data_IF_494667007764
#
_entry.id   IF_494667007764
#
_cell.length_a   1.000
_cell.length_b   1.000
_cell.length_c   1.000
_cell.angle_alpha   90.00
_cell.angle_beta   90.00
_cell.angle_gamma   90.00
#
_symmetry.space_group_name_H-M   'P 1'
#
loop_
_entity.id
_entity.type
_entity.pdbx_description
1 polymer ?
#
# COMPACT_ATOMS: atom_id res chain seq x y z
N UNK A 1 4.69 -16.84 10.27
CA UNK A 1 4.92 -15.07 9.80
C UNK A 1 5.51 -14.25 10.91
N UNK A 2 6.17 -13.05 10.54
CA UNK A 2 6.50 -12.30 11.44
C UNK A 2 6.32 -10.96 11.04
N UNK A 3 5.97 -9.84 12.11
CA UNK A 3 5.65 -8.68 11.71
C UNK A 3 5.62 -7.57 12.72
N UNK A 4 6.08 -6.44 12.41
CA UNK A 4 6.52 -5.28 13.50
C UNK A 4 4.77 -4.13 13.37
N UNK A 5 3.77 -4.38 12.50
CA UNK A 5 3.05 -3.69 12.39
C UNK A 5 1.51 -4.53 12.67
N UNK A 6 1.33 -5.06 13.66
CA UNK A 6 0.10 -5.75 13.98
C UNK A 6 -1.54 -5.23 13.03
N UNK A 7 -1.18 -3.90 13.36
CA UNK A 7 -2.91 -3.32 12.52
C UNK A 7 -2.98 -3.51 11.15
N UNK A 8 -1.56 -4.38 10.82
CA UNK A 8 -1.84 -4.87 9.05
C UNK A 8 -2.31 -6.17 8.71
N UNK A 9 -2.39 -7.05 10.01
CA UNK A 9 -2.86 -8.71 10.06
C UNK A 9 -4.39 -8.46 9.33
N UNK A 10 -5.40 -7.68 9.50
CA UNK A 10 -6.44 -7.54 9.06
C UNK A 10 -6.67 -7.49 7.44
N UNK A 11 -5.43 -7.05 6.53
CA UNK A 11 -5.46 -6.63 5.33
C UNK A 11 -4.50 -8.00 4.62
N UNK A 12 -4.10 -9.31 5.19
CA UNK A 12 -3.44 -9.89 4.87
C UNK A 12 -4.25 -10.47 4.03
N UNK A 13 -3.41 -11.04 3.26
CA UNK A 13 -3.71 -12.00 1.86
C UNK A 13 -3.12 -12.57 1.19
N UNK A 14 -2.14 -12.34 1.53
CA UNK A 14 -1.06 -13.67 1.51
C UNK A 14 0.23 -13.79 2.19
N UNK A 15 1.13 -14.93 2.22
CA UNK A 15 2.59 -15.09 3.19
C UNK A 15 3.55 -15.29 2.16
N UNK A 16 4.48 -14.54 1.47
CA UNK A 16 5.27 -14.05 0.66
C UNK A 16 6.96 -15.16 1.62
N UNK A 17 7.49 -15.96 0.37
CA UNK A 17 8.74 -17.18 1.41
C UNK A 17 9.75 -16.65 -0.11
N UNK A 18 11.34 -16.49 0.19
CA UNK A 18 12.24 -16.83 -1.23
C UNK A 18 12.51 -18.21 -1.61
N UNK A 19 12.28 -18.65 -2.38
CA UNK A 19 12.79 -20.01 -3.33
C UNK A 19 14.25 -20.09 -3.11
N UNK A 20 14.90 -19.50 -2.78
CA UNK A 20 16.79 -19.51 -2.19
C UNK A 20 16.58 -19.64 -0.56
N UNK A 21 15.75 -19.87 0.15
CA UNK A 21 15.71 -20.10 1.36
C UNK A 21 15.73 -21.30 1.66
N UNK A 22 16.75 -22.10 2.28
CA UNK A 22 16.14 -23.18 3.23
C UNK A 22 15.12 -23.14 4.14
N UNK A 23 14.25 -24.18 3.80
CA UNK A 23 12.84 -24.23 4.84
C UNK A 23 12.92 -25.70 5.70
N UNK A 24 12.68 -25.81 6.89
CA UNK A 24 12.10 -27.17 7.66
C UNK A 24 10.72 -26.55 8.29
N UNK A 25 10.55 -28.20 8.50
CA UNK A 25 9.36 -28.60 9.80
C UNK A 25 10.20 -29.36 11.19
N UNK A 26 9.87 -28.52 11.94
CA UNK A 26 10.08 -29.05 13.42
C UNK A 26 9.20 -29.10 14.60
N UNK A 27 9.50 -29.96 15.22
CA UNK A 27 8.13 -30.52 16.06
C UNK A 27 8.70 -30.05 17.38
N UNK A 28 8.28 -29.41 18.48
CA UNK A 28 8.63 -29.13 19.79
C UNK A 28 8.58 -30.01 21.01
N UNK A 29 9.68 -30.30 21.56
CA UNK A 29 9.66 -31.16 22.71
C UNK A 29 9.50 -30.77 23.83
N UNK A 30 10.45 -29.49 23.75
CA UNK A 30 10.11 -28.99 25.10
C UNK A 30 10.52 -27.26 25.67
N UNK A 31 9.10 -27.17 26.52
CA UNK A 31 9.57 -25.49 26.49
C UNK A 31 10.50 -25.17 27.85
N UNK A 32 11.09 -23.78 27.58
CA UNK A 32 11.39 -22.85 29.04
C UNK A 32 10.86 -23.27 30.02
N UNK A 33 11.36 -24.00 31.29
CA UNK A 33 10.63 -23.90 32.83
C UNK A 33 10.89 -23.05 33.11
N UNK A 34 9.78 -22.60 34.67
CA UNK A 34 10.44 -21.71 35.44
C UNK A 34 10.37 -20.05 35.28
N UNK A 35 9.17 -20.31 33.78
CA UNK A 35 7.92 -19.02 33.52
C UNK A 35 7.64 -17.90 34.20
N UNK A 36 7.70 -16.94 34.33
CA UNK A 36 6.60 -15.80 34.86
C UNK A 36 4.54 -15.94 34.24
N UNK A 37 5.20 -16.58 32.89
CA UNK A 37 4.25 -16.71 32.16
C UNK A 37 3.95 -17.97 31.40
N UNK A 38 2.80 -18.80 30.55
CA UNK A 38 2.78 -19.40 30.12
C UNK A 38 3.04 -19.41 28.64
N UNK A 39 3.62 -19.95 28.05
CA UNK A 39 4.42 -19.80 26.46
C UNK A 39 3.29 -20.37 25.78
N UNK A 40 3.06 -19.67 24.69
CA UNK A 40 1.63 -19.99 23.67
C UNK A 40 2.04 -20.99 22.63
N UNK A 41 3.38 -21.99 22.47
CA UNK A 41 3.57 -22.88 21.71
C UNK A 41 4.31 -24.06 22.90
N UNK A 42 3.33 -25.41 22.76
CA UNK A 42 3.15 -26.39 23.23
C UNK A 42 4.28 -27.32 22.90
N UNK A 43 4.73 -28.66 23.57
CA UNK A 43 5.56 -29.75 22.91
C UNK A 43 4.39 -30.64 22.01
N UNK A 44 4.89 -30.92 21.14
CA UNK A 44 4.02 -31.31 20.25
C UNK A 44 3.75 -30.54 18.65
N UNK A 45 4.19 -28.99 19.10
CA UNK A 45 3.56 -28.11 18.10
C UNK A 45 4.33 -28.29 16.67
N UNK A 46 3.90 -28.50 15.57
CA UNK A 46 4.97 -28.45 14.20
C UNK A 46 5.06 -26.82 13.45
N UNK A 47 5.83 -25.98 13.56
CA UNK A 47 6.57 -25.16 13.05
C UNK A 47 7.26 -25.21 12.10
N UNK A 48 7.17 -24.23 11.17
CA UNK A 48 7.87 -24.19 9.66
C UNK A 48 8.36 -22.69 9.75
N UNK A 49 9.66 -22.85 9.53
CA UNK A 49 10.79 -21.44 9.59
C UNK A 49 11.85 -21.91 8.82
N UNK A 50 11.73 -20.58 8.32
CA UNK A 50 13.82 -20.75 7.65
C UNK A 50 14.85 -21.62 8.50
N UNK A 51 15.64 -21.95 8.07
CA UNK A 51 16.43 -22.73 9.21
C UNK A 51 17.15 -22.26 9.37
N UNK A 52 18.03 -21.02 9.31
CA UNK A 52 18.99 -20.22 9.63
C UNK A 52 18.47 -19.55 10.40
N UNK A 53 17.13 -19.22 10.72
CA UNK A 53 16.03 -18.47 11.64
C UNK A 53 15.68 -19.68 13.11
N UNK A 54 15.65 -20.53 12.61
CA UNK A 54 15.14 -21.64 13.25
C UNK A 54 15.31 -21.15 15.31
N UNK A 55 16.57 -20.79 15.71
CA UNK A 55 17.36 -21.10 16.37
C UNK A 55 16.37 -19.42 17.41
N UNK A 56 16.52 -18.77 17.12
CA UNK A 56 15.94 -17.00 16.92
C UNK A 56 14.30 -17.18 17.29
N UNK A 57 13.65 -17.83 16.59
CA UNK A 57 12.40 -18.23 16.85
C UNK A 57 12.06 -18.95 18.30
N UNK A 58 12.97 -20.09 18.36
CA UNK A 58 12.91 -20.98 19.47
C UNK A 58 12.79 -20.35 20.33
N UNK A 59 13.90 -19.65 20.58
CA UNK A 59 14.06 -18.41 21.45
C UNK A 59 13.16 -17.37 21.65
N UNK A 60 12.77 -16.59 20.77
CA UNK A 60 11.54 -15.63 20.87
C UNK A 60 9.87 -16.45 21.36
N UNK A 61 9.52 -17.73 20.85
CA UNK A 61 8.84 -18.51 21.69
C UNK A 61 9.13 -19.22 22.96
N UNK A 62 9.89 -19.07 24.07
CA UNK A 62 10.32 -20.29 25.06
C UNK A 62 10.61 -21.51 24.87
N UNK A 63 10.62 -21.78 23.55
CA UNK A 63 10.88 -23.41 23.61
C UNK A 63 12.49 -23.36 23.09
N UNK A 64 12.68 -25.01 24.82
CA UNK A 64 13.60 -24.83 24.98
C UNK A 64 14.83 -26.59 24.13
N UNK A 65 13.59 -26.70 23.31
CA UNK A 65 14.34 -27.66 22.13
C UNK A 65 13.07 -28.10 21.39
N UNK A 66 13.70 -28.08 20.20
CA UNK A 66 12.78 -28.71 18.69
C UNK A 66 13.71 -29.81 18.34
N UNK A 67 12.95 -30.86 17.43
CA UNK A 67 13.94 -31.58 16.67
C UNK A 67 13.27 -31.02 15.23
N UNK A 68 14.29 -31.15 13.92
CA UNK A 68 14.09 -30.97 12.69
C UNK A 68 13.17 -32.22 12.11
N UNK A 69 11.95 -32.42 11.60
CA UNK A 69 11.22 -32.98 11.23
C UNK A 69 11.90 -33.43 9.90
N UNK A 70 11.57 -32.61 9.04
CA UNK A 70 11.81 -32.57 7.33
C UNK A 70 12.26 -31.39 6.67
N UNK A 71 12.83 -31.17 5.23
CA UNK A 71 12.84 -30.01 4.61
C UNK A 71 11.67 -30.14 4.31
N UNK A 72 11.31 -28.47 3.87
CA UNK A 72 10.15 -27.82 3.86
C UNK A 72 9.67 -27.28 2.16
N UNK A 73 8.93 -27.59 1.53
CA UNK A 73 9.10 -26.50 -0.16
C UNK A 73 7.53 -25.85 0.80
N UNK A 74 7.76 -24.09 0.51
CA UNK A 74 6.63 -23.85 0.97
C UNK A 74 5.56 -23.31 -0.76
N UNK A 75 5.85 -23.31 -1.87
CA UNK A 75 5.90 -24.17 -3.39
C UNK A 75 4.09 -24.07 -3.32
N UNK A 76 2.95 -23.41 -3.70
CA UNK A 76 1.77 -24.44 -4.11
C UNK A 76 1.13 -24.48 -2.32
N UNK A 77 1.83 -24.12 -1.28
CA UNK A 77 0.77 -23.73 0.40
C UNK A 77 -0.29 -22.81 0.44
N UNK A 78 -1.48 -23.49 1.08
CA UNK A 78 -2.49 -22.30 1.45
C UNK A 78 -2.47 -22.25 2.84
N UNK A 79 -2.45 -21.53 3.33
CA UNK A 79 -2.94 -21.28 4.58
C UNK A 79 -4.16 -20.75 5.11
N UNK A 80 -4.81 -20.69 6.35
CA UNK A 80 -6.05 -19.87 6.99
C UNK A 80 -5.51 -18.59 7.21
N UNK A 81 -6.41 -17.53 7.14
CA UNK A 81 -6.02 -16.55 8.06
C UNK A 81 -6.11 -16.89 9.28
N UNK A 82 -5.15 -16.06 10.21
CA UNK A 82 -4.96 -16.37 11.76
C UNK A 82 -5.97 -15.79 12.59
N UNK A 83 -7.20 -15.07 12.01
CA UNK A 83 -8.44 -14.84 12.69
C UNK A 83 -9.57 -15.30 11.89
N UNK A 84 -9.62 -16.39 11.01
CA UNK A 84 -10.48 -16.91 10.69
C UNK A 84 -11.77 -17.82 11.34
N UNK A 85 -10.84 -18.30 12.27
CA UNK A 85 -11.50 -19.12 13.81
C UNK A 85 -12.70 -17.67 14.07
N UNK A 86 -12.12 -16.85 14.51
CA UNK A 86 -13.14 -15.70 15.00
C UNK A 86 -14.07 -14.70 14.05
N UNK A 87 -14.16 -14.72 13.05
CA UNK A 87 -15.15 -14.24 12.03
C UNK A 87 -14.93 -14.79 10.43
N UNK A 88 -15.85 -15.18 9.67
CA UNK A 88 -16.61 -15.51 8.71
C UNK A 88 -15.57 -14.26 7.63
N UNK A 89 -15.50 -13.35 7.94
CA UNK A 89 -14.89 -12.13 6.81
C UNK A 89 -13.24 -12.19 6.82
N UNK A 90 -12.85 -13.73 7.51
CA UNK A 90 -11.20 -13.93 7.52
C UNK A 90 -11.56 -15.23 6.70
N UNK A 91 -12.43 -15.84 6.52
CA UNK A 91 -12.79 -17.63 6.16
C UNK A 91 -12.03 -17.43 4.24
N UNK A 92 -11.31 -16.71 3.53
CA UNK A 92 -10.62 -16.85 2.66
C UNK A 92 -9.09 -17.42 2.59
N UNK A 93 -8.94 -18.41 1.69
CA UNK A 93 -7.34 -19.13 1.48
C UNK A 93 -6.18 -17.58 1.33
N UNK A 94 -4.84 -18.04 2.14
CA UNK A 94 -3.93 -17.15 2.02
C UNK A 94 -2.83 -18.07 1.55
N UNK A 95 -2.85 -17.80 0.08
CA UNK A 95 -1.84 -18.61 -0.60
C UNK A 95 -0.07 -17.86 -0.01
N UNK A 96 0.92 -19.16 -0.22
CA UNK A 96 2.14 -18.47 -0.27
C UNK A 96 2.97 -18.12 -1.32
N UNK A 97 3.40 -16.63 -1.53
CA UNK A 97 3.54 -16.27 -2.61
C UNK A 97 5.93 -16.08 -2.76
N UNK A 98 6.29 -16.16 -4.32
CA UNK A 98 7.67 -16.43 -3.97
C UNK A 98 7.73 -14.95 -4.17
N UNK A 99 8.58 -14.01 -3.36
CA UNK A 99 9.08 -12.76 -3.28
C UNK A 99 10.69 -13.12 -2.99
N UNK A 100 11.73 -12.31 -4.10
CA UNK A 100 13.28 -12.16 -3.71
C UNK A 100 13.44 -10.91 -2.53
N UNK A 101 12.15 -10.50 -2.00
CA UNK A 101 12.12 -9.31 -0.74
C UNK A 101 12.50 -9.98 0.16
N UNK A 102 11.74 -11.37 0.89
CA UNK A 102 12.18 -11.85 2.09
C UNK A 102 13.65 -12.43 2.01
N UNK A 103 14.36 -12.44 2.80
CA UNK A 103 15.20 -12.26 3.17
C UNK A 103 15.81 -13.16 4.75
N UNK A 104 16.83 -13.53 5.20
CA UNK A 104 16.95 -15.35 6.53
C UNK A 104 17.36 -14.08 7.11
N UNK A 105 17.41 -12.67 7.40
CA UNK A 105 18.52 -11.62 8.71
C UNK A 105 17.38 -12.06 9.75
N UNK A 106 16.35 -11.84 9.90
CA UNK A 106 15.54 -11.57 10.60
C UNK A 106 14.22 -12.30 10.74
N UNK A 107 13.46 -12.44 11.72
CA UNK A 107 11.67 -12.81 11.49
C UNK A 107 11.29 -14.47 11.00
N UNK A 108 10.81 -14.95 10.52
CA UNK A 108 10.71 -16.18 10.51
C UNK A 108 11.19 -16.79 9.28
N UNK A 109 11.77 -15.68 8.06
CA UNK A 109 11.43 -16.39 6.57
C UNK A 109 10.31 -16.54 5.75
N UNK A 110 9.33 -15.88 6.80
CA UNK A 110 8.24 -15.84 6.29
C UNK A 110 7.41 -14.50 6.53
N UNK A 111 7.10 -13.58 5.56
CA UNK A 111 6.53 -12.44 5.36
C UNK A 111 5.18 -12.49 5.12
N UNK A 112 4.55 -11.84 6.29
CA UNK A 112 2.83 -11.18 5.75
C UNK A 112 2.89 -10.64 5.01
N UNK A 113 1.92 -10.75 3.63
CA UNK A 113 1.66 -9.77 2.88
C UNK A 113 0.42 -9.11 2.74
N UNK A 114 0.05 -7.89 3.20
CA UNK A 114 -0.59 -7.26 2.95
C UNK A 114 -0.12 -6.06 1.95
N UNK A 115 -1.19 -6.06 0.75
CA UNK A 115 -1.12 -5.60 -0.38
C UNK A 115 -1.36 -3.93 -0.20
N UNK A 116 -2.07 -3.69 0.19
CA UNK A 116 -2.63 -1.97 1.11
C UNK A 116 -1.61 -1.40 1.85
N UNK A 117 -0.81 -2.34 2.20
CA UNK A 117 -0.17 -1.03 2.97
C UNK A 117 1.67 -1.32 3.18
N UNK A 118 2.53 -2.19 2.03
CA UNK A 118 3.65 -2.28 1.92
C UNK A 118 3.77 -2.26 0.29
N UNK A 119 4.92 -1.54 -0.28
CA UNK A 119 5.31 -1.59 -1.31
C UNK A 119 5.35 -2.97 -2.08
N UNK A 120 6.74 -3.78 -1.15
CA UNK A 120 7.08 -5.28 -1.71
C UNK A 120 5.99 -6.17 -1.71
N UNK A 121 4.29 -5.79 -0.69
CA UNK A 121 3.51 -6.75 -0.98
C UNK A 121 2.68 -6.62 -2.12
N UNK A 122 2.56 -4.96 -2.76
CA UNK A 122 1.77 -4.92 -3.57
C UNK A 122 2.23 -5.36 -5.36
N UNK A 123 3.92 -5.31 -5.16
CA UNK A 123 4.84 -5.84 -6.23
C UNK A 123 4.71 -7.29 -6.17
N UNK A 124 4.59 -7.56 -4.91
CA UNK A 124 4.89 -9.05 -5.39
C UNK A 124 3.40 -9.80 -5.82
N UNK A 125 2.37 -9.41 -4.85
CA UNK A 125 0.78 -9.52 -5.42
C UNK A 125 0.58 -9.36 -6.69
N UNK A 126 0.68 -7.92 -7.67
CA UNK A 126 1.31 -8.15 -9.06
C UNK A 126 1.73 -9.07 -9.91
N UNK A 127 3.22 -9.33 -9.44
CA UNK A 127 3.84 -9.94 -10.08
C UNK A 127 3.63 -11.53 -10.01
N UNK A 128 2.22 -11.76 -9.27
CA UNK A 128 1.61 -13.52 -9.47
C UNK A 128 0.53 -13.30 -10.21
N UNK A 129 0.50 -12.47 -10.68
CA UNK A 129 -1.26 -12.33 -11.67
C UNK A 129 -2.60 -12.03 -10.75
N UNK A 130 -2.13 -11.62 -9.39
CA UNK A 130 -3.27 -11.37 -8.50
C UNK A 130 -4.12 -10.16 -8.93
N UNK A 131 -5.20 -9.39 -8.72
CA UNK A 131 -5.82 -8.88 -9.27
C UNK A 131 -5.77 -7.24 -8.23
N UNK A 132 -5.74 -6.29 -8.89
CA UNK A 132 -6.08 -4.71 -7.83
C UNK A 132 -7.01 -4.86 -7.16
N UNK A 133 -7.78 -5.41 -7.46
CA UNK A 133 -9.98 -5.55 -7.53
C UNK A 133 -9.93 -6.56 -5.39
N UNK A 134 -8.38 -7.20 -5.94
CA UNK A 134 -8.78 -7.74 -4.58
C UNK A 134 -8.21 -7.51 -3.36
N UNK A 135 -7.43 -6.44 -4.01
CA UNK A 135 -6.56 -5.80 -2.36
C UNK A 135 -7.56 -5.04 -1.69
N UNK A 136 -7.66 -5.63 -0.33
CA UNK A 136 -8.50 -4.85 0.41
C UNK A 136 -7.83 -3.52 0.98
N UNK A 137 -9.57 -2.67 0.95
CA UNK A 137 -9.14 -1.02 1.95
C UNK A 137 -9.55 -1.58 2.99
N UNK A 138 -8.44 -1.30 3.89
CA UNK A 138 -8.51 -1.77 5.28
C UNK A 138 -8.91 -0.21 6.40
N UNK A 139 -8.16 0.66 5.92
CA UNK A 139 -7.44 2.07 6.56
C UNK A 139 -7.77 2.94 5.75
N UNK A 140 -9.18 3.52 6.37
CA UNK A 140 -9.75 5.32 5.74
C UNK A 140 -8.42 6.67 6.16
N UNK A 141 -8.81 7.70 5.31
CA UNK A 141 -8.39 8.79 4.97
C UNK A 141 -7.69 9.01 6.75
N UNK A 142 -8.43 9.32 7.81
CA UNK A 142 -8.75 9.56 9.45
C UNK A 142 -7.88 8.82 9.87
N UNK A 143 -6.78 6.96 9.33
CA UNK A 143 -5.98 6.41 10.47
C UNK A 143 -6.99 5.34 10.64
N UNK A 144 -8.33 5.27 10.57
CA UNK A 144 -9.07 4.17 11.27
C UNK A 144 -9.58 3.25 10.53
N UNK A 145 -9.70 2.19 11.19
CA UNK A 145 -10.30 0.99 10.12
C UNK A 145 -11.67 1.48 9.63
N UNK A 146 -11.89 1.07 8.71
CA UNK A 146 -13.45 1.00 7.64
C UNK A 146 -14.47 0.21 8.30
N UNK A 147 -15.42 0.75 8.32
CA UNK A 147 -16.64 -0.19 8.83
C UNK A 147 -17.61 -1.63 8.59
N UNK A 148 -16.45 -1.61 7.25
CA UNK A 148 -16.49 -2.97 6.79
C UNK A 148 -15.44 -4.41 7.35
N UNK A 149 -13.91 -3.26 7.72
CA UNK A 149 -13.23 -4.64 8.61
C UNK A 149 -13.95 -5.02 9.71
N UNK A 150 -13.64 -6.37 9.77
CA UNK A 150 -14.75 -7.60 10.84
C UNK A 150 -13.92 -6.85 12.04
N UNK A 151 -14.23 -7.30 12.99
CA UNK A 151 -13.63 -7.27 14.12
C UNK A 151 -13.30 -6.03 14.84
N UNK A 152 -13.12 -5.30 13.90
CA UNK A 152 -11.55 -4.03 14.26
C UNK A 152 -12.21 -2.58 13.72
N UNK A 153 -13.41 -2.62 12.86
CA UNK A 153 -14.33 -1.21 12.76
C UNK A 153 -13.60 0.05 13.17
N UNK A 154 -14.21 1.52 12.64
CA UNK A 154 -13.49 2.35 13.74
C UNK A 154 -13.10 2.23 14.72
N UNK A 155 -11.83 1.38 14.92
CA UNK A 155 -10.40 1.65 15.41
C UNK A 155 -8.99 2.48 15.41
N UNK A 156 -8.81 3.15 15.85
CA UNK A 156 -7.55 4.22 15.38
C UNK A 156 -6.17 3.48 15.16
N UNK A 157 -6.03 3.24 13.97
CA UNK A 157 -4.37 3.16 13.46
C UNK A 157 -3.26 3.70 13.82
N UNK A 158 -3.80 5.04 13.58
CA UNK A 158 -3.01 6.52 13.89
C UNK A 158 -3.61 7.23 14.11
N UNK A 159 -3.45 8.20 15.43
CA UNK A 159 -4.16 9.51 16.09
C UNK A 159 -3.21 10.06 15.09
N UNK A 160 -3.58 11.43 14.63
CA UNK A 160 -3.22 12.43 14.34
C UNK A 160 -2.63 13.35 15.47
N UNK A 161 -3.53 13.91 16.15
CA UNK A 161 -3.18 14.77 17.60
C UNK A 161 -3.09 14.33 19.00
N UNK A 162 -2.33 14.03 19.49
CA UNK A 162 -2.20 13.96 20.90
C UNK A 162 -2.51 14.76 21.94
N UNK A 163 -3.62 13.80 22.89
CA UNK A 163 -4.08 15.08 24.21
C UNK A 163 -3.22 15.26 24.74
N UNK A 164 -1.65 14.84 25.41
CA UNK A 164 -0.85 15.52 26.01
C UNK A 164 0.33 16.21 25.26
N UNK A 165 0.47 15.94 24.66
CA UNK A 165 2.14 16.53 24.01
C UNK A 165 1.79 17.02 22.72
N UNK A 166 0.42 16.78 21.60
CA UNK A 166 0.05 17.24 20.30
C UNK A 166 0.74 16.68 18.95
N UNK A 167 1.75 15.56 19.55
CA UNK A 167 2.42 14.58 18.89
C UNK A 167 1.63 13.59 18.81
N UNK A 168 1.20 13.12 17.34
CA UNK A 168 0.22 12.40 17.09
C UNK A 168 1.19 11.08 17.04
N UNK A 169 0.57 9.10 17.29
CA UNK A 169 1.38 8.52 17.78
C UNK A 169 0.38 7.22 17.50
N UNK A 170 0.78 6.18 16.95
CA UNK A 170 -0.14 4.70 16.41
C UNK A 170 -1.69 5.37 17.94
N UNK A 171 -2.24 4.50 17.18
CA UNK A 171 -3.97 4.03 18.24
C UNK A 171 -3.86 2.61 18.51
N UNK A 172 -4.90 2.41 19.30
CA UNK A 172 -5.39 1.50 20.00
C UNK A 172 -5.29 -0.06 18.93
N UNK A 173 -5.28 0.17 17.68
CA UNK A 173 -5.62 -1.19 16.60
C UNK A 173 -4.59 -2.28 16.96
N UNK A 174 -3.42 -1.71 16.80
CA UNK A 174 -1.96 -2.48 17.12
C UNK A 174 -2.78 -3.32 18.64
N UNK A 175 -2.44 -3.34 19.51
CA UNK A 175 -3.23 -3.89 20.72
C UNK A 175 -4.49 -4.79 20.53
N UNK A 176 -5.40 -4.26 19.95
CA UNK A 176 -6.76 -5.42 19.50
C UNK A 176 -6.47 -6.47 18.80
N UNK A 177 -5.70 -5.77 17.77
CA UNK A 177 -5.10 -6.88 17.01
C UNK A 177 -4.56 -8.03 17.52
N UNK A 178 -3.53 -7.74 18.49
CA UNK A 178 -2.81 -8.67 19.37
C UNK A 178 -3.86 -9.68 19.77
N UNK A 179 -4.33 -8.78 20.91
CA UNK A 179 -5.48 -9.71 21.62
C UNK A 179 -6.25 -10.62 20.64
N UNK A 180 -6.94 -10.19 19.59
CA UNK A 180 -7.41 -11.17 18.65
C UNK A 180 -6.63 -12.21 18.11
N UNK A 181 -5.50 -11.85 17.68
CA UNK A 181 -4.81 -13.34 17.64
C UNK A 181 -4.31 -14.26 19.19
N UNK A 182 -4.32 -13.64 20.06
CA UNK A 182 -4.03 -14.40 21.26
C UNK A 182 -5.53 -15.22 21.44
N UNK A 183 -6.41 -14.57 21.53
CA UNK A 183 -7.93 -15.24 21.78
C UNK A 183 -7.95 -16.15 20.17
N UNK A 184 -7.39 -15.87 19.68
CA UNK A 184 -7.47 -17.16 18.03
C UNK A 184 -6.57 -18.67 18.59
N UNK A 185 -5.46 -18.43 19.15
CA UNK A 185 -4.87 -19.19 19.76
C UNK A 185 -3.04 -19.13 18.44
N UNK A 186 -3.50 -18.20 17.71
CA UNK A 186 -2.61 -17.82 16.73
C UNK A 186 -0.95 -17.22 16.85
N UNK A 187 -0.78 -16.40 18.18
CA UNK A 187 0.09 -16.05 18.33
C UNK A 187 1.31 -16.91 18.80
N UNK A 188 2.58 -17.13 18.47
CA UNK A 188 3.70 -17.83 18.68
C UNK A 188 4.21 -17.04 19.83
N UNK A 189 4.49 -15.70 19.69
CA UNK A 189 5.88 -15.06 20.49
C UNK A 189 5.05 -13.15 20.37
N UNK A 190 5.73 -12.70 21.40
CA UNK A 190 5.47 -11.06 21.19
C UNK A 190 6.38 -10.23 21.96
N UNK A 191 7.17 -9.51 21.50
CA UNK A 191 8.32 -8.79 21.78
C UNK A 191 8.54 -7.51 21.66
N UNK A 192 9.21 -6.65 22.15
CA UNK A 192 9.15 -5.02 21.60
C UNK A 192 10.59 -5.19 21.13
N UNK A 193 10.81 -4.34 20.09
CA UNK A 193 11.97 -3.74 19.18
C UNK A 193 11.89 -2.34 18.77
N UNK A 194 13.05 -1.72 19.58
CA UNK A 194 13.68 -0.39 19.03
C UNK A 194 14.06 -0.61 17.95
N UNK A 195 13.59 0.74 17.09
CA UNK A 195 14.03 0.28 15.92
C UNK A 195 13.65 1.83 14.99
N UNK A 196 14.70 2.08 13.99
CA UNK A 196 13.86 3.60 13.19
C UNK A 196 12.66 3.63 12.54
N UNK A 197 11.70 4.12 12.66
CA UNK A 197 10.39 4.31 12.01
C UNK A 197 10.09 5.78 11.81
N UNK A 198 9.79 5.51 9.85
CA UNK A 198 9.12 6.93 9.29
C UNK A 198 8.07 7.64 10.45
N UNK A 199 8.69 9.07 10.37
CA UNK A 199 7.59 9.68 11.09
C UNK A 199 7.23 11.41 10.54
N UNK A 200 6.29 12.02 10.52
CA UNK A 200 5.99 12.91 9.68
C UNK A 200 6.89 14.11 10.40
N UNK A 201 7.80 14.95 9.19
CA UNK A 201 8.37 15.89 9.61
C UNK A 201 7.64 16.89 10.50
N UNK A 202 6.51 17.54 9.87
CA UNK A 202 5.96 18.37 11.01
C UNK A 202 5.18 18.02 11.87
N UNK A 203 4.22 16.75 12.21
CA UNK A 203 3.88 16.67 13.13
C UNK A 203 3.99 15.66 14.34
N UNK A 204 5.42 15.10 13.72
CA UNK A 204 6.28 13.80 14.56
C UNK A 204 5.45 12.71 14.65
N UNK A 205 3.75 12.57 13.90
CA UNK A 205 3.08 11.07 14.00
C UNK A 205 4.03 10.71 13.16
N UNK A 206 4.24 9.02 13.77
CA UNK A 206 3.89 8.02 12.63
C UNK A 206 3.81 7.75 11.40
N UNK A 207 4.15 7.64 10.51
CA UNK A 207 3.76 7.57 8.94
C UNK A 207 2.96 6.04 8.73
N UNK A 208 2.15 5.50 8.24
CA UNK A 208 2.04 4.14 7.65
C UNK A 208 1.91 4.69 5.90
N UNK A 209 2.26 3.28 5.52
CA UNK A 209 1.72 3.55 3.93
C UNK A 209 0.07 2.75 4.10
N UNK A 210 -0.44 3.11 3.28
CA UNK A 210 -2.05 2.94 2.65
C UNK A 210 -2.34 3.32 1.02
N UNK A 211 -3.07 2.55 0.52
CA UNK A 211 -2.97 2.11 -1.09
C UNK A 211 -3.98 3.85 -1.21
N UNK A 212 -3.70 4.54 -2.21
CA UNK A 212 -4.93 5.67 -2.09
C UNK A 212 -5.02 5.83 -3.60
N UNK A 213 -6.32 6.10 -4.03
CA UNK A 213 -6.81 6.74 -5.24
C UNK A 213 -6.06 7.28 -6.26
N UNK A 214 -5.42 7.38 -7.30
CA UNK A 214 -4.55 8.39 -7.57
C UNK A 214 -4.79 8.43 -9.31
N UNK A 215 -4.52 9.61 -9.31
CA UNK A 215 -4.31 9.66 -11.00
C UNK A 215 -3.45 9.28 -11.74
N UNK A 216 -3.05 8.48 -12.73
CA UNK A 216 -1.91 8.38 -13.63
C UNK A 216 -2.25 8.88 -15.06
N UNK A 217 -1.16 9.52 -15.75
CA UNK A 217 -1.12 9.61 -17.06
C UNK A 217 -0.23 8.11 -17.11
N UNK A 218 -0.80 7.35 -17.98
CA UNK A 218 -0.03 6.40 -18.76
C UNK A 218 0.78 6.33 -19.64
N UNK A 219 2.09 5.64 -19.41
CA UNK A 219 3.29 6.12 -20.38
C UNK A 219 3.28 4.93 -21.04
N UNK A 220 2.45 3.67 -21.24
CA UNK A 220 2.57 2.59 -22.32
C UNK A 220 1.41 2.24 -22.88
N UNK A 221 0.48 3.31 -22.56
CA UNK A 221 -0.89 2.96 -23.74
C UNK A 221 -0.41 3.23 -25.07
N UNK A 222 -1.22 2.73 -26.00
CA UNK A 222 -1.20 3.12 -27.14
C UNK A 222 -1.76 4.25 -27.39
N UNK A 223 -1.42 5.30 -28.26
CA UNK A 223 -2.59 6.35 -28.28
C UNK A 223 -3.45 6.51 -29.34
N UNK A 224 -3.40 5.38 -30.13
CA UNK A 224 -4.25 5.10 -31.54
C UNK A 224 -3.69 4.86 -33.07
N UNK A 225 -2.42 5.08 -32.55
CA UNK A 225 -1.40 5.03 -33.57
C UNK A 225 0.10 3.97 -34.29
N UNK A 226 -0.28 3.11 -32.89
CA UNK A 226 0.97 2.51 -32.18
C UNK A 226 1.99 2.82 -31.85
N UNK A 227 1.95 4.17 -31.23
CA UNK A 227 2.91 4.93 -30.10
C UNK A 227 2.16 4.90 -29.09
N UNK A 228 3.32 5.17 -28.25
CA UNK A 228 3.19 5.55 -26.60
C UNK A 228 3.75 6.97 -26.37
N UNK A 229 3.22 7.69 -25.37
CA UNK A 229 4.28 8.74 -24.79
C UNK A 229 5.27 8.24 -24.72
N UNK A 230 5.48 6.75 -24.03
CA UNK A 230 7.37 6.85 -24.03
C UNK A 230 8.00 6.56 -25.00
N UNK A 231 7.49 6.19 -25.92
CA UNK A 231 8.07 6.26 -27.52
C UNK A 231 8.14 7.41 -27.83
N UNK A 232 7.14 8.43 -27.90
CA UNK A 232 7.37 9.99 -28.38
C UNK A 232 8.00 10.44 -27.33
N UNK A 233 8.63 10.31 -26.58
CA UNK A 233 9.32 11.09 -25.51
C UNK A 233 10.78 10.31 -25.70
N UNK A 234 11.22 9.23 -25.73
CA UNK A 234 12.39 8.44 -25.90
C UNK A 234 13.08 9.21 -27.76
N UNK A 235 11.72 9.04 -28.64
CA UNK A 235 12.19 9.88 -29.66
C UNK A 235 12.58 10.98 -29.57
N UNK A 236 11.95 12.02 -29.07
CA UNK A 236 12.36 13.43 -28.88
C UNK A 236 13.83 13.59 -28.23
N UNK A 237 14.20 12.96 -27.53
CA UNK A 237 15.25 12.64 -26.49
C UNK A 237 16.41 12.34 -27.49
N UNK A 238 16.12 11.54 -28.63
CA UNK A 238 16.80 11.09 -29.23
C UNK A 238 17.07 12.29 -30.63
N UNK A 239 16.37 13.00 -31.13
CA UNK A 239 16.16 14.17 -31.86
C UNK A 239 16.81 15.49 -31.44
N UNK A 240 17.23 15.13 -29.75
CA UNK A 240 17.25 16.92 -29.05
C UNK A 240 18.88 16.82 -29.02
N UNK A 241 19.67 17.81 -29.44
CA UNK A 241 21.06 17.85 -29.00
C UNK A 241 20.87 18.21 -28.35
N UNK A 242 22.24 17.46 -26.85
CA UNK A 242 22.48 17.63 -25.97
C UNK A 242 23.95 18.16 -26.10
N UNK A 243 24.29 18.92 -24.41
CA UNK A 243 25.64 19.43 -24.61
C UNK A 243 25.78 19.55 -23.08
N UNK A 244 26.48 18.77 -22.66
CA UNK A 244 27.30 17.58 -22.94
C UNK A 244 26.46 16.21 -23.19
N UNK A 245 26.84 15.55 -24.59
CA UNK A 245 26.14 14.26 -24.95
C UNK A 245 25.84 13.12 -24.08
N UNK A 246 26.49 12.98 -22.81
CA UNK A 246 25.92 12.23 -21.99
C UNK A 246 24.91 12.36 -21.19
N UNK A 247 24.24 13.98 -21.29
CA UNK A 247 22.88 14.57 -20.98
C UNK A 247 21.49 13.38 -21.41
N UNK A 248 21.74 12.85 -22.64
CA UNK A 248 20.95 12.20 -23.39
C UNK A 248 20.69 10.74 -22.67
N UNK A 249 21.83 9.92 -22.53
CA UNK A 249 21.99 8.76 -22.26
C UNK A 249 21.02 8.79 -21.07
N UNK A 250 21.62 9.98 -19.88
CA UNK A 250 21.23 9.61 -18.06
C UNK A 250 19.44 9.95 -18.68
N UNK A 251 18.74 11.06 -19.66
CA UNK A 251 17.31 11.24 -19.66
C UNK A 251 16.77 9.70 -20.06
N UNK A 252 17.46 9.66 -21.61
CA UNK A 252 16.96 8.22 -22.12
C UNK A 252 16.89 7.36 -20.94
N UNK A 253 17.53 7.01 -20.30
CA UNK A 253 17.61 5.43 -19.49
C UNK A 253 16.47 5.72 -18.52
N UNK A 254 16.46 7.38 -17.66
CA UNK A 254 15.47 7.60 -17.13
C UNK A 254 14.35 7.41 -17.49
N UNK A 255 13.75 7.87 -18.81
CA UNK A 255 12.63 7.86 -19.58
C UNK A 255 12.08 6.24 -19.51
N UNK A 256 13.11 5.51 -20.53
CA UNK A 256 13.04 4.05 -20.81
C UNK A 256 12.07 3.22 -19.52
N UNK A 257 12.42 2.86 -18.22
CA UNK A 257 11.67 2.31 -16.69
C UNK A 257 10.90 3.21 -15.90
N UNK A 258 10.46 4.49 -16.69
CA UNK A 258 9.43 5.31 -15.77
C UNK A 258 8.45 4.78 -15.58
N UNK A 259 7.97 4.27 -14.71
CA UNK A 259 6.44 3.76 -14.44
C UNK A 259 5.26 5.28 -15.01
N UNK A 260 4.15 4.38 -15.05
CA UNK A 260 2.96 5.91 -15.36
C UNK A 260 3.25 6.77 -14.04
N UNK A 261 2.87 7.94 -14.86
CA UNK A 261 3.06 9.37 -14.33
C UNK A 261 2.25 9.59 -13.09
N UNK A 262 2.57 9.65 -12.03
CA UNK A 262 1.01 9.72 -10.75
C UNK A 262 0.85 11.59 -10.68
N UNK A 263 -0.17 11.99 -11.55
CA UNK A 263 -0.25 13.67 -11.50
C UNK A 263 -0.76 14.34 -10.25
N UNK A 264 -1.64 13.44 -9.51
CA UNK A 264 -2.52 14.11 -8.21
C UNK A 264 -1.79 13.93 -7.02
N UNK A 265 -2.29 15.58 -6.10
CA UNK A 265 -1.61 15.73 -4.96
C UNK A 265 -3.01 15.71 -4.22
N UNK A 266 -3.22 15.31 -3.14
CA UNK A 266 -4.13 15.61 -2.34
C UNK A 266 -3.90 17.26 -1.20
N UNK A 267 -3.42 18.16 -1.94
CA UNK A 267 -3.11 19.49 -1.36
C UNK A 267 -4.12 20.26 -1.70
N UNK A 268 -3.61 21.78 -1.16
CA UNK A 268 -4.91 22.79 -1.68
C UNK A 268 -4.52 23.89 -2.36
N UNK A 269 -2.93 23.93 -2.82
CA UNK A 269 -2.23 25.03 -3.39
C UNK A 269 -1.91 24.52 -4.91
N UNK A 270 -2.37 24.61 -5.82
CA UNK A 270 -1.92 24.28 -7.02
C UNK A 270 -3.23 24.45 -8.37
N UNK A 271 -3.09 24.09 -9.51
CA UNK A 271 -3.75 23.91 -10.73
C UNK A 271 -4.60 22.92 -10.51
N UNK A 272 -6.16 22.45 -9.96
CA UNK A 272 -7.08 21.62 -9.85
C UNK A 272 -6.63 20.50 -10.87
N UNK A 273 -6.89 19.56 -10.60
CA UNK A 273 -7.44 18.71 -11.55
C UNK A 273 -8.59 18.58 -11.94
N UNK A 274 -9.17 19.29 -12.73
CA UNK A 274 -10.89 20.16 -12.94
C UNK A 274 -11.71 18.66 -13.38
N UNK A 275 -12.27 17.61 -13.21
CA UNK A 275 -13.30 16.39 -13.50
C UNK A 275 -14.19 16.14 -12.41
N UNK A 276 -15.09 15.75 -13.37
CA UNK A 276 -16.25 14.61 -12.22
C UNK A 276 -15.41 13.58 -12.73
N UNK A 277 -15.87 12.31 -11.56
CA UNK A 277 -15.95 10.84 -11.81
C UNK A 277 -17.53 10.38 -11.59
N UNK A 278 -17.62 9.30 -12.23
CA UNK A 278 -18.85 8.47 -11.84
C UNK A 278 -18.64 7.71 -10.59
N UNK A 279 -19.21 7.75 -9.50
CA UNK A 279 -19.29 6.96 -8.46
C UNK A 279 -19.54 5.56 -8.69
N UNK A 280 -20.09 5.04 -9.89
CA UNK A 280 -20.57 3.37 -10.31
C UNK A 280 -19.59 2.98 -11.00
N UNK A 281 -19.02 3.59 -12.13
CA UNK A 281 -17.75 3.37 -12.75
C UNK A 281 -16.37 3.59 -12.67
N UNK A 282 -16.06 4.56 -11.68
CA UNK A 282 -14.65 5.00 -11.16
C UNK A 282 -14.26 5.91 -12.60
N UNK A 283 -15.10 6.29 -13.55
CA UNK A 283 -14.26 6.46 -14.79
C UNK A 283 -14.54 8.22 -14.78
N UNK A 284 -13.79 9.21 -15.67
CA UNK A 284 -14.00 10.30 -15.72
C UNK A 284 -15.19 10.46 -16.70
N UNK A 285 -16.08 11.60 -16.43
CA UNK A 285 -17.05 12.15 -17.12
C UNK A 285 -16.57 13.05 -18.02
N UNK A 286 -16.61 12.39 -19.30
CA UNK A 286 -16.54 12.56 -20.23
C UNK A 286 -17.41 13.61 -21.21
N UNK A 287 -17.29 14.81 -20.78
CA UNK A 287 -18.76 15.82 -21.07
C UNK A 287 -18.05 17.29 -21.52
N UNK A 288 -18.38 17.49 -22.56
CA UNK A 288 -18.00 19.13 -23.35
C UNK A 288 -18.61 20.33 -22.85
N UNK A 289 -20.42 20.12 -22.21
CA UNK A 289 -20.96 21.21 -21.73
C UNK A 289 -20.30 21.37 -20.19
N UNK A 290 -19.82 20.10 -19.43
CA UNK A 290 -19.46 19.93 -18.23
C UNK A 290 -18.00 20.73 -18.23
N UNK A 291 -17.48 20.29 -19.42
CA UNK A 291 -15.81 21.05 -19.55
C UNK A 291 -15.96 23.01 -20.09
N UNK A 292 -17.08 22.91 -21.01
CA UNK A 292 -17.29 24.25 -21.19
C UNK A 292 -17.60 25.08 -20.05
N UNK A 293 -17.99 24.51 -18.95
CA UNK A 293 -18.71 25.05 -17.70
C UNK A 293 -17.67 25.75 -16.96
N UNK A 294 -17.06 24.01 -16.77
CA UNK A 294 -15.78 24.74 -15.87
C UNK A 294 -14.53 25.60 -16.51
N UNK A 295 -14.45 25.56 -17.88
CA UNK A 295 -13.68 26.61 -18.58
C UNK A 295 -14.05 28.01 -18.05
N UNK A 296 -15.48 28.22 -18.31
CA UNK A 296 -15.98 29.84 -18.55
C UNK A 296 -15.72 29.81 -17.01
N UNK A 297 -16.08 29.48 -15.98
CA UNK A 297 -16.24 29.73 -14.61
C UNK A 297 -14.29 29.86 -14.29
N UNK A 298 -13.52 29.08 -14.58
CA UNK A 298 -12.49 29.21 -14.81
C UNK A 298 -11.53 30.48 -15.06
N UNK A 299 -12.34 31.22 -16.44
CA UNK A 299 -11.72 32.26 -16.53
C UNK A 299 -12.27 33.65 -16.26
N UNK A 300 -13.79 33.65 -15.68
CA UNK A 300 -14.32 34.07 -15.02
C UNK A 300 -13.35 34.48 -13.46
N UNK A 301 -13.48 33.06 -12.74
CA UNK A 301 -13.19 33.39 -11.00
C UNK A 301 -11.91 32.90 -10.96
N UNK A 302 -10.94 32.71 -12.05
CA UNK A 302 -9.55 31.68 -11.63
C UNK A 302 -9.40 30.31 -11.32
N UNK A 303 -8.67 29.57 -11.27
CA UNK A 303 -8.34 28.39 -10.58
C UNK A 303 -9.57 27.99 -9.49
N UNK A 304 -9.60 29.10 -8.63
CA UNK A 304 -9.89 28.82 -7.56
C UNK A 304 -11.34 28.75 -7.21
N UNK A 305 -12.02 29.03 -8.58
CA UNK A 305 -13.76 29.43 -8.91
C UNK A 305 -13.92 27.50 -9.18
N UNK A 306 -12.90 26.32 -8.90
CA UNK A 306 -12.89 24.88 -9.29
C UNK A 306 -13.08 24.76 -7.58
N UNK A 307 -12.50 25.23 -6.98
CA UNK A 307 -12.86 24.48 -5.24
C UNK A 307 -14.03 25.53 -4.52
N UNK A 308 -14.27 26.94 -4.98
CA UNK A 308 -15.66 27.23 -4.17
C UNK A 308 -16.71 27.38 -4.54
N UNK A 309 -17.49 26.48 -6.11
CA UNK A 309 -18.67 26.85 -6.56
C UNK A 309 -18.91 24.84 -6.23
N UNK A 310 -20.52 25.16 -6.06
CA UNK A 310 -21.09 23.82 -5.99
C UNK A 310 -20.87 22.94 -7.28
N UNK A 311 -20.75 21.62 -6.91
CA UNK A 311 -20.56 20.67 -7.98
C UNK A 311 -21.84 20.90 -9.05
N UNK A 312 -22.80 21.41 -8.54
CA UNK A 312 -24.30 21.35 -9.74
C UNK A 312 -23.83 22.22 -10.53
N UNK A 313 -22.92 23.79 -11.02
CA UNK A 313 -22.85 24.75 -11.38
C UNK A 313 -22.28 24.30 -12.47
N UNK A 314 -20.92 23.16 -12.49
CA UNK A 314 -20.08 22.78 -13.29
C UNK A 314 -21.19 21.64 -14.36
N UNK A 315 -22.35 20.58 -13.70
CA UNK A 315 -22.60 19.30 -13.75
C UNK A 315 -23.92 19.43 -14.36
N UNK A 316 -24.66 20.26 -14.09
CA UNK A 316 -25.70 21.37 -15.00
C UNK A 316 -26.71 20.01 -14.95
N UNK A 317 -27.67 19.66 -16.13
CA UNK A 317 -28.50 18.89 -15.99
C UNK A 317 -28.68 16.99 -15.48
N UNK A 318 -26.99 16.95 -15.38
CA UNK A 318 -26.86 15.82 -14.46
C UNK A 318 -26.87 15.89 -13.07
N UNK A 319 -27.52 14.52 -12.55
CA UNK A 319 -27.37 14.45 -11.48
C UNK A 319 -26.30 14.54 -10.14
N UNK A 320 -26.31 15.49 -9.37
CA UNK A 320 -25.08 15.57 -8.66
C UNK A 320 -24.83 14.09 -7.67
N UNK A 321 -25.69 13.67 -7.45
CA UNK A 321 -25.38 12.39 -6.52
C UNK A 321 -24.41 11.12 -6.98
N UNK A 322 -25.00 11.58 -8.39
CA UNK A 322 -24.33 10.38 -9.31
C UNK A 322 -22.28 10.27 -9.74
N UNK A 323 -22.00 11.82 -9.54
CA UNK A 323 -20.91 12.33 -9.82
C UNK A 323 -19.74 12.61 -8.34
N UNK A 324 -18.56 12.72 -8.40
CA UNK A 324 -17.72 12.96 -7.68
C UNK A 324 -17.10 13.61 -8.45
N UNK A 325 -16.90 15.37 -7.46
CA UNK A 325 -15.99 16.12 -8.09
C UNK A 325 -14.71 16.24 -7.13
N UNK A 326 -13.56 15.88 -8.43
CA UNK A 326 -12.23 15.85 -7.94
C UNK A 326 -11.57 16.88 -7.16
N UNK A 327 -11.19 17.01 -6.07
CA UNK A 327 -10.53 18.28 -5.22
C UNK A 327 -9.23 17.79 -5.31
N UNK A 328 -8.60 17.09 -6.17
CA UNK A 328 -7.19 17.12 -5.91
C UNK A 328 -6.76 18.19 -6.85
N UNK A 329 -5.34 18.31 -6.77
CA UNK A 329 -4.33 19.54 -7.63
C UNK A 329 -3.66 18.56 -8.44
N UNK A 330 -3.14 19.01 -9.75
CA UNK A 330 -2.20 18.36 -10.40
C UNK A 330 -0.30 18.69 -9.51
N UNK A 331 0.31 17.95 -9.71
CA UNK A 331 1.96 17.58 -9.86
C UNK A 331 2.48 18.70 -10.29
N UNK A 332 3.29 19.75 -9.35
CA UNK A 332 3.99 20.82 -9.87
C UNK A 332 4.87 20.49 -10.85
N UNK A 333 5.46 19.02 -11.36
CA UNK A 333 5.95 19.07 -12.39
C UNK A 333 4.75 19.34 -13.65
N UNK A 334 4.02 18.93 -13.51
CA UNK A 334 3.14 19.13 -14.50
C UNK A 334 2.85 20.50 -14.96
N UNK A 335 2.62 21.33 -14.30
CA UNK A 335 2.56 22.93 -14.16
C UNK A 335 3.98 23.49 -14.92
N UNK A 336 4.61 22.70 -14.30
CA UNK A 336 6.15 23.39 -15.20
C UNK A 336 6.36 22.86 -16.43
N UNK A 337 6.14 21.82 -16.51
CA UNK A 337 6.20 20.58 -17.87
C UNK A 337 5.51 21.29 -18.59
N UNK A 338 4.57 21.78 -18.53
CA UNK A 338 3.25 22.37 -20.20
C UNK A 338 3.80 23.98 -20.46
N UNK A 339 4.73 24.93 -19.43
CA UNK A 339 5.11 25.89 -19.60
C UNK A 339 5.31 26.70 -21.01
N UNK A 340 6.06 25.47 -22.24
CA UNK A 340 6.23 25.76 -23.16
C UNK A 340 4.98 26.10 -24.11
N UNK A 341 3.88 25.04 -24.03
CA UNK A 341 2.38 25.53 -24.14
C UNK A 341 1.81 26.61 -24.13
N UNK A 342 2.03 27.10 -22.83
CA UNK A 342 1.38 28.34 -22.25
C UNK A 342 2.15 29.59 -22.47
N UNK A 343 3.38 29.46 -22.40
CA UNK A 343 3.70 30.59 -22.76
C UNK A 343 5.03 31.21 -24.29
N UNK A 344 5.12 30.22 -25.12
CA UNK A 344 5.60 30.06 -26.36
C UNK A 344 4.38 29.85 -27.55
N UNK A 345 3.20 29.16 -26.74
CA UNK A 345 2.33 28.57 -28.02
C UNK A 345 1.16 29.58 -27.68
N UNK A 346 1.15 30.92 -28.43
CA UNK A 346 -0.08 31.98 -27.84
C UNK A 346 -1.66 31.17 -27.79
N UNK A 347 -1.97 30.33 -26.98
CA UNK A 347 -3.24 30.00 -26.48
C UNK A 347 -4.21 30.76 -25.95
#
# INVERSE_FOLDING_TARGET
IWTTTPWTIPANRAISFNPKIAYATYEVEAMVEGLAFEPWAKPGDRLVVAEKLADDVFKAAMIASARKVAAFDPSGVVCDHPLARLDPGYGFDVPLLAGDHVTDDAGTGFVHTAPGHGADDYNVWLAHGLSREDIPDTVDPDGAYYPHVPLFAGLKVIVTEGKKDKVGKFGDANKAVMDRLIEAGNLLARGRLEHSYPHSWRSKAPVIFRNTPQWFIRMDEDLGDGSTLRQRALKAIADTAFHPDHGRNRIGGMVETRPDWLISRQRNWGAPLAMFVDKTTGQPLVDEGVNQRILDAIHEGGADAWFTRPAGDFLGERDPDRYEKIEDILDVWFDSGCTHAFTLEGR
#
